data_IF_066585282590
#
_entry.id   IF_066585282590
#
_cell.length_a   1.000
_cell.length_b   1.000
_cell.length_c   1.000
_cell.angle_alpha   90.00
_cell.angle_beta   90.00
_cell.angle_gamma   90.00
#
_symmetry.space_group_name_H-M   'P 1'
#
loop_
_entity.id
_entity.type
_entity.pdbx_description
1 polymer ?
#
# COMPACT_ATOMS: atom_id res chain seq x y z
N UNK A 1 -10.16 15.86 -16.80
CA UNK A 1 -10.91 15.52 -17.25
C UNK A 1 -11.64 14.22 -18.34
N UNK A 2 -12.18 13.87 -18.96
CA UNK A 2 -11.83 12.75 -19.41
C UNK A 2 -11.68 13.36 -20.86
N UNK A 3 -12.31 14.60 -21.29
CA UNK A 3 -11.90 15.39 -22.66
C UNK A 3 -10.58 15.21 -22.86
N UNK A 4 -10.03 15.38 -21.84
CA UNK A 4 -8.19 15.93 -21.73
C UNK A 4 -7.12 14.21 -21.53
N UNK A 5 -8.06 13.18 -22.34
CA UNK A 5 -7.28 11.50 -22.29
C UNK A 5 -7.06 11.20 -23.62
N UNK A 6 -6.09 10.36 -23.77
CA UNK A 6 -6.06 9.63 -24.94
C UNK A 6 -5.96 8.33 -24.67
N UNK A 7 -6.41 7.89 -25.85
CA UNK A 7 -6.53 6.22 -25.46
C UNK A 7 -5.07 5.82 -26.31
N UNK A 8 -4.90 4.85 -25.65
CA UNK A 8 -3.35 4.06 -26.27
C UNK A 8 -3.43 2.80 -26.49
N UNK A 9 -4.65 2.02 -25.85
CA UNK A 9 -4.69 0.46 -26.78
C UNK A 9 -5.07 -0.43 -24.96
N UNK A 10 -4.76 -1.73 -25.13
CA UNK A 10 -5.39 -2.18 -23.83
C UNK A 10 -4.09 -3.09 -23.34
N UNK A 11 -3.67 -3.17 -22.34
CA UNK A 11 -2.49 -4.60 -21.94
C UNK A 11 -3.08 -5.64 -22.20
N UNK A 12 -2.05 -6.45 -21.70
CA UNK A 12 -2.24 -8.09 -21.59
C UNK A 12 -3.11 -8.61 -20.56
N UNK A 13 -2.96 -7.23 -19.58
CA UNK A 13 -3.82 -7.56 -18.33
C UNK A 13 -5.59 -7.19 -18.19
N UNK A 14 -5.66 -6.22 -19.12
CA UNK A 14 -7.02 -5.94 -19.95
C UNK A 14 -7.45 -4.80 -19.17
N UNK A 15 -5.76 -4.22 -19.05
CA UNK A 15 -6.18 -2.66 -18.50
C UNK A 15 -6.41 -1.80 -19.92
N UNK A 16 -7.35 -1.00 -20.23
CA UNK A 16 -7.80 -0.08 -21.24
C UNK A 16 -7.00 1.32 -20.90
N UNK A 17 -5.51 1.63 -21.26
CA UNK A 17 -4.39 2.92 -20.91
C UNK A 17 -4.98 3.74 -21.57
N UNK A 18 -5.18 4.66 -21.13
CA UNK A 18 -5.51 6.09 -21.89
C UNK A 18 -4.77 7.22 -20.42
N UNK A 19 -4.12 7.81 -21.26
CA UNK A 19 -3.16 8.88 -20.48
C UNK A 19 -3.66 10.42 -21.13
N UNK A 20 -2.99 11.25 -19.76
CA UNK A 20 -3.62 13.01 -20.41
C UNK A 20 -2.60 13.07 -21.12
N UNK A 21 -3.23 14.00 -22.13
CA UNK A 21 -3.18 14.67 -23.56
C UNK A 21 -1.90 15.32 -23.58
N UNK A 22 -1.54 15.72 -22.33
CA UNK A 22 0.07 16.26 -22.23
C UNK A 22 1.22 15.65 -22.45
N UNK A 23 0.66 14.32 -21.93
CA UNK A 23 1.71 13.01 -22.11
C UNK A 23 2.49 13.21 -23.54
N UNK A 24 1.11 12.47 -24.20
CA UNK A 24 1.43 12.13 -25.76
C UNK A 24 1.60 13.20 -26.79
N UNK A 25 1.38 14.57 -26.68
CA UNK A 25 1.51 16.12 -27.34
C UNK A 25 3.25 16.52 -26.99
N UNK A 26 3.59 15.81 -25.75
CA UNK A 26 5.04 16.41 -25.51
C UNK A 26 6.40 15.93 -26.59
N UNK A 27 7.58 16.85 -26.84
CA UNK A 27 8.44 15.73 -27.57
C UNK A 27 9.32 15.18 -26.40
N UNK A 28 9.39 15.64 -24.78
CA UNK A 28 10.31 14.49 -24.18
C UNK A 28 9.18 14.50 -22.75
N UNK A 29 9.30 13.80 -22.20
CA UNK A 29 8.53 13.38 -20.90
C UNK A 29 9.30 13.25 -19.59
N UNK A 30 9.90 13.98 -18.79
CA UNK A 30 10.37 14.20 -17.82
C UNK A 30 9.75 13.66 -16.37
N UNK A 31 10.03 12.10 -15.82
CA UNK A 31 9.43 11.59 -14.74
C UNK A 31 9.84 11.84 -13.42
N UNK A 32 10.05 12.55 -12.59
CA UNK A 32 9.84 13.01 -11.24
C UNK A 32 9.39 12.09 -10.49
N UNK A 33 10.22 12.22 -9.32
CA UNK A 33 9.30 10.86 -7.74
C UNK A 33 10.18 9.91 -6.84
N UNK A 34 9.73 10.00 -5.97
CA UNK A 34 10.67 9.11 -4.77
C UNK A 34 10.75 7.80 -5.26
N UNK A 35 11.46 6.98 -4.90
CA UNK A 35 11.45 5.34 -4.79
C UNK A 35 11.31 4.41 -3.13
N UNK A 36 10.11 4.15 -2.94
CA UNK A 36 10.35 4.05 -1.60
C UNK A 36 9.10 2.52 -1.90
N UNK A 37 9.42 1.73 -0.33
CA UNK A 37 8.16 0.70 -0.75
C UNK A 37 6.74 0.87 -1.13
N UNK A 38 5.98 -0.07 -1.62
CA UNK A 38 4.55 0.08 -1.72
C UNK A 38 4.44 -1.06 -1.48
N UNK A 39 3.01 -1.24 -0.46
CA UNK A 39 2.27 -2.43 -0.24
C UNK A 39 1.82 -3.45 -1.00
N UNK A 40 1.50 -3.10 -2.13
CA UNK A 40 0.84 -3.71 -3.58
C UNK A 40 1.76 -3.51 -4.87
N UNK A 41 2.17 -2.48 -5.04
CA UNK A 41 2.99 -2.57 -6.29
C UNK A 41 4.68 -2.84 -6.04
N UNK A 42 5.25 -3.17 -4.91
CA UNK A 42 6.55 -3.04 -4.85
C UNK A 42 6.97 -2.59 -4.45
N UNK A 43 7.18 -1.12 -5.10
CA UNK A 43 7.90 0.21 -4.87
C UNK A 43 7.26 1.29 -5.69
N UNK A 44 6.95 2.40 -5.03
CA UNK A 44 6.93 3.60 -5.76
C UNK A 44 7.99 3.88 -6.73
N UNK A 45 7.39 5.15 -7.60
CA UNK A 45 8.29 5.53 -8.68
C UNK A 45 8.33 4.90 -10.11
N UNK A 46 9.74 5.47 -10.85
CA UNK A 46 9.21 5.06 -12.30
C UNK A 46 8.54 4.77 -13.18
N UNK A 47 7.36 3.97 -13.43
CA UNK A 47 6.09 3.71 -13.92
C UNK A 47 5.36 3.81 -13.68
N UNK A 48 5.22 4.43 -12.01
CA UNK A 48 4.07 4.74 -11.39
C UNK A 48 3.55 5.96 -11.83
N UNK A 49 4.68 6.83 -12.43
CA UNK A 49 4.66 8.28 -12.84
C UNK A 49 3.39 8.23 -14.29
N UNK A 50 3.39 7.45 -14.67
CA UNK A 50 2.32 6.81 -15.93
C UNK A 50 1.31 6.37 -15.09
N UNK A 51 0.89 5.21 -14.90
CA UNK A 51 -0.11 4.43 -14.48
C UNK A 51 0.26 4.30 -13.16
N UNK A 52 -0.38 4.55 -11.95
CA UNK A 52 -1.56 5.74 -12.07
C UNK A 52 -1.51 7.10 -11.99
N UNK A 53 0.05 7.46 -12.32
CA UNK A 53 0.28 9.35 -12.33
C UNK A 53 -0.28 10.25 -13.12
N UNK A 54 -0.58 9.91 -14.46
CA UNK A 54 -1.12 10.57 -15.13
C UNK A 54 -2.61 9.61 -16.35
N UNK A 55 -2.88 8.68 -15.67
CA UNK A 55 -3.55 7.95 -16.19
C UNK A 55 -5.41 8.11 -16.34
N UNK A 56 -6.06 8.06 -17.11
CA UNK A 56 -7.65 7.84 -17.13
C UNK A 56 -8.14 7.00 -15.59
N UNK A 57 -9.03 7.34 -15.14
CA UNK A 57 -9.49 6.74 -14.10
C UNK A 57 -10.14 5.27 -14.38
N UNK A 58 -10.22 4.64 -15.64
CA UNK A 58 -10.47 3.31 -15.69
C UNK A 58 -9.64 2.82 -15.93
N UNK A 59 -8.46 2.75 -16.29
CA UNK A 59 -7.23 2.38 -16.66
C UNK A 59 -6.44 2.17 -14.92
N UNK A 60 -6.62 3.22 -14.08
CA UNK A 60 -6.45 3.36 -12.76
C UNK A 60 -7.19 2.00 -11.52
N UNK A 61 -8.22 1.89 -12.11
CA UNK A 61 -9.35 0.94 -11.36
C UNK A 61 -8.97 -0.64 -11.76
N UNK A 62 -8.60 -0.62 -13.57
CA UNK A 62 -8.43 -1.95 -14.01
C UNK A 62 -7.48 -2.39 -13.28
N UNK A 63 -6.39 -1.60 -13.03
CA UNK A 63 -4.99 -1.83 -12.35
C UNK A 63 -4.79 -2.33 -10.85
N UNK A 64 -6.33 -1.33 -10.28
CA UNK A 64 -6.68 -1.87 -8.79
C UNK A 64 -7.87 -2.50 -8.47
N UNK A 65 -7.76 -3.87 -9.60
CA UNK A 65 -8.83 -4.19 -9.47
C UNK A 65 -8.97 -5.15 -8.41
N UNK A 66 -10.18 -6.31 -7.90
CA UNK A 66 -9.88 -7.43 -7.12
C UNK A 66 -8.79 -8.47 -7.08
N UNK A 67 -8.79 -8.74 -8.30
CA UNK A 67 -7.58 -10.05 -8.86
C UNK A 67 -6.40 -9.07 -8.76
N UNK A 68 -6.58 -8.31 -8.78
CA UNK A 68 -5.23 -7.70 -9.23
C UNK A 68 -4.15 -7.26 -7.21
N UNK A 69 -5.26 -7.02 -6.79
CA UNK A 69 -4.97 -6.52 -5.34
C UNK A 69 -4.73 -7.71 -4.73
N UNK A 70 -5.32 -8.30 -4.82
CA UNK A 70 -5.74 -9.82 -3.79
C UNK A 70 -4.57 -10.57 -4.48
N UNK A 71 -3.93 -10.55 -5.27
CA UNK A 71 -2.71 -11.05 -6.00
C UNK A 71 -1.75 -11.82 -4.96
N UNK A 72 -1.42 -13.06 -5.02
CA UNK A 72 -0.23 -13.38 -3.81
C UNK A 72 1.09 -12.30 -4.06
N UNK A 73 1.49 -12.02 -5.49
CA UNK A 73 2.72 -11.42 -5.45
C UNK A 73 2.44 -10.13 -5.57
N UNK A 74 1.57 -9.37 -5.35
CA UNK A 74 0.88 -7.65 -5.28
C UNK A 74 1.28 -7.47 -3.63
N UNK A 75 2.58 -7.62 -3.38
CA UNK A 75 3.69 -7.07 -1.78
C UNK A 75 4.44 -6.24 -2.32
N UNK A 76 4.95 -5.70 -1.04
CA UNK A 76 6.10 -4.78 -0.30
C UNK A 76 7.31 -5.87 -0.98
N UNK A 77 8.05 -4.75 -1.68
CA UNK A 77 9.84 -5.91 -2.33
C UNK A 77 9.09 -6.90 -3.37
N UNK A 78 8.20 -6.73 -3.74
CA UNK A 78 7.98 -7.75 -5.29
C UNK A 78 7.50 -6.56 -6.53
N UNK A 79 8.40 -7.40 -7.20
CA UNK A 79 8.35 -6.25 -9.05
C UNK A 79 7.96 -7.69 -10.06
N UNK A 80 8.53 -8.92 -9.64
CA UNK A 80 9.26 -9.81 -10.78
C UNK A 80 7.68 -10.48 -10.51
N UNK A 81 6.81 -11.29 -11.43
CA UNK A 81 5.25 -12.00 -11.28
C UNK A 81 4.52 -10.87 -10.36
N UNK A 82 4.32 -9.44 -10.16
CA UNK A 82 3.60 -8.57 -9.29
C UNK A 82 2.87 -7.81 -10.96
N UNK A 83 1.54 -8.44 -11.03
CA UNK A 83 0.63 -8.01 -12.02
C UNK A 83 0.51 -6.74 -11.90
N UNK A 84 0.47 -6.16 -10.84
CA UNK A 84 0.00 -4.87 -10.35
C UNK A 84 1.34 -4.03 -11.59
N UNK A 85 2.48 -4.45 -11.23
CA UNK A 85 3.88 -3.53 -11.39
C UNK A 85 3.92 -4.29 -13.06
N UNK A 86 3.78 -5.09 -13.54
CA UNK A 86 4.14 -5.40 -14.95
C UNK A 86 2.72 -4.71 -15.89
N UNK A 87 1.97 -4.69 -15.30
CA UNK A 87 0.69 -4.08 -16.15
C UNK A 87 0.66 -2.76 -15.75
N UNK A 88 1.61 -1.65 -15.00
CA UNK A 88 2.29 -0.45 -15.34
C UNK A 88 3.44 -0.53 -16.20
N UNK A 89 4.37 -1.37 -15.94
CA UNK A 89 5.63 -1.57 -17.15
C UNK A 89 4.99 -1.41 -18.35
N UNK A 90 4.00 -1.79 -18.87
CA UNK A 90 3.46 -2.47 -20.15
C UNK A 90 2.77 -0.82 -20.06
N UNK A 91 1.54 -0.54 -19.44
CA UNK A 91 1.32 0.74 -20.09
C UNK A 91 2.44 1.87 -19.93
N UNK A 92 3.69 1.89 -19.42
CA UNK A 92 4.50 3.12 -19.54
C UNK A 92 5.39 2.89 -21.33
N UNK A 93 5.12 1.44 -21.53
CA UNK A 93 5.78 0.84 -22.86
C UNK A 93 4.99 1.48 -24.07
N UNK A 94 3.49 1.37 -23.30
CA UNK A 94 2.54 2.06 -24.22
C UNK A 94 2.61 3.49 -25.01
N UNK A 95 3.22 4.51 -24.34
CA UNK A 95 3.65 6.05 -24.72
C UNK A 95 4.47 5.87 -25.34
N UNK A 96 4.00 5.96 -26.56
CA UNK A 96 5.31 6.32 -27.41
C UNK A 96 6.05 7.73 -27.33
N UNK A 97 6.01 8.25 -26.37
CA UNK A 97 7.39 9.57 -26.07
C UNK A 97 8.26 9.46 -25.66
N UNK A 98 9.59 10.31 -26.32
CA UNK A 98 10.94 9.82 -25.40
C UNK A 98 10.64 10.09 -23.66
N UNK A 99 11.67 9.22 -23.02
CA UNK A 99 11.05 9.49 -21.48
C UNK A 99 12.27 9.40 -21.07
N UNK A 100 12.57 10.27 -19.73
CA UNK A 100 13.87 10.29 -18.84
C UNK A 100 13.33 10.39 -17.66
N UNK A 101 13.85 9.59 -16.72
CA UNK A 101 13.49 9.74 -15.16
C UNK A 101 14.57 10.21 -14.61
N UNK A 102 13.96 11.02 -13.66
CA UNK A 102 14.77 11.41 -12.21
C UNK A 102 14.19 11.42 -10.94
N UNK A 103 14.54 10.48 -10.23
CA UNK A 103 14.08 9.53 -9.19
C UNK A 103 15.23 9.66 -8.43
N UNK A 104 14.93 9.52 -6.80
CA UNK A 104 15.24 10.18 -5.72
C UNK A 104 14.87 8.63 -4.82
N UNK A 105 15.74 8.55 -3.97
CA UNK A 105 15.87 7.59 -2.56
C UNK A 105 16.19 8.64 -1.43
N UNK A 106 15.16 9.12 -0.26
CA UNK A 106 15.46 10.23 0.59
C UNK A 106 15.38 9.57 2.30
N UNK A 107 16.57 10.31 2.97
CA UNK A 107 16.28 9.72 4.14
C UNK A 107 15.90 10.10 4.90
N UNK A 108 15.39 9.52 6.16
CA UNK A 108 14.44 9.86 7.64
C UNK A 108 14.26 11.55 7.50
N UNK A 109 15.24 12.16 7.22
CA UNK A 109 15.41 13.55 7.61
C UNK A 109 15.43 14.69 6.47
N UNK A 110 14.67 13.71 5.21
CA UNK A 110 14.07 13.84 4.03
C UNK A 110 15.14 14.39 3.12
N UNK A 111 16.54 14.23 3.24
CA UNK A 111 17.53 14.42 2.60
C UNK A 111 17.56 13.31 1.42
N UNK A 112 18.23 13.73 0.14
CA UNK A 112 18.99 12.42 -1.14
C UNK A 112 19.48 11.33 -0.13
N UNK A 113 19.33 10.78 -0.38
CA UNK A 113 20.17 9.41 -0.46
C UNK A 113 20.96 9.08 -1.56
N UNK A 114 19.90 8.97 -2.74
CA UNK A 114 20.81 8.54 -3.79
C UNK A 114 19.46 8.89 -4.97
N UNK A 115 20.43 9.52 -5.86
CA UNK A 115 19.15 9.73 -7.23
C UNK A 115 20.00 8.96 -8.64
N UNK A 116 18.76 8.49 -9.09
CA UNK A 116 18.60 7.92 -10.38
C UNK A 116 18.31 8.29 -11.37
N UNK A 117 18.91 8.40 -12.92
CA UNK A 117 18.73 9.22 -13.63
C UNK A 117 18.79 8.36 -15.08
N UNK A 118 18.30 8.42 -16.03
CA UNK A 118 17.95 7.61 -17.33
C UNK A 118 17.10 7.12 -17.45
N UNK A 119 17.26 6.20 -18.07
CA UNK A 119 16.03 5.37 -18.55
C UNK A 119 15.34 4.87 -17.38
N UNK A 120 13.39 5.00 -17.46
CA UNK A 120 12.48 4.57 -16.84
C UNK A 120 12.44 3.08 -15.89
N UNK A 121 12.86 1.83 -16.71
CA UNK A 121 13.25 1.03 -15.97
C UNK A 121 14.53 0.98 -15.60
N UNK A 122 15.18 0.57 -16.34
CA UNK A 122 17.13 0.85 -15.56
C UNK A 122 17.07 1.81 -14.29
N UNK A 123 16.89 2.50 -14.69
CA UNK A 123 16.93 3.88 -13.78
C UNK A 123 16.40 3.11 -12.28
N UNK A 124 14.58 3.38 -12.60
CA UNK A 124 13.84 2.28 -10.98
C UNK A 124 14.74 1.24 -10.98
N UNK A 125 14.84 0.74 -11.48
CA UNK A 125 15.68 -0.95 -11.13
C UNK A 125 16.86 -0.73 -10.26
N UNK A 126 17.98 0.13 -10.20
CA UNK A 126 19.06 0.01 -10.31
C UNK A 126 18.51 1.36 -8.49
N UNK A 127 17.78 2.15 -8.32
CA UNK A 127 17.25 2.59 -7.36
C UNK A 127 16.44 1.68 -6.13
N UNK A 128 15.95 0.49 -7.44
CA UNK A 128 14.93 -0.27 -5.92
C UNK A 128 16.09 -1.55 -5.20
N UNK A 129 17.00 -1.62 -5.98
CA UNK A 129 18.19 -1.93 -5.94
C UNK A 129 19.48 -1.71 -4.70
N UNK A 130 19.18 -0.43 -4.86
CA UNK A 130 20.17 0.79 -4.08
C UNK A 130 19.51 0.75 -2.73
N UNK A 131 17.75 0.74 -2.68
CA UNK A 131 16.59 1.02 -1.54
C UNK A 131 16.56 -0.09 -0.41
N UNK A 132 17.11 -1.16 -1.29
CA UNK A 132 16.87 -3.09 -0.87
C UNK A 132 17.50 -2.96 0.53
N UNK A 133 19.13 -2.40 0.39
CA UNK A 133 19.89 -2.52 1.22
C UNK A 133 19.63 -1.83 2.54
N UNK A 134 19.25 -1.08 2.35
CA UNK A 134 18.45 -0.11 3.81
C UNK A 134 17.35 -0.38 4.18
N UNK A 135 16.09 -1.01 3.40
CA UNK A 135 14.51 -1.64 4.09
C UNK A 135 14.38 -3.10 4.01
N UNK A 136 14.75 -3.62 3.10
CA UNK A 136 15.01 -5.29 3.10
C UNK A 136 15.18 -6.01 5.10
N UNK A 137 14.84 -6.24 5.73
CA UNK A 137 14.92 -6.79 6.78
C UNK A 137 14.44 -8.21 6.99
N UNK A 138 15.32 -9.27 6.94
CA UNK A 138 15.13 -10.68 7.22
C UNK A 138 14.36 -10.76 9.13
N UNK A 139 13.33 -11.00 9.09
CA UNK A 139 12.75 -11.27 10.44
C UNK A 139 12.80 -12.47 10.97
N UNK A 140 13.78 -13.19 12.27
CA UNK A 140 14.06 -13.76 13.24
C UNK A 140 13.28 -15.11 13.08
N UNK A 141 11.82 -14.90 12.83
CA UNK A 141 10.82 -15.80 12.58
C UNK A 141 9.38 -15.04 12.47
N UNK A 142 8.43 -16.04 12.26
CA UNK A 142 6.92 -14.92 12.48
C UNK A 142 6.94 -14.76 13.93
N UNK A 143 6.06 -13.93 14.50
CA UNK A 143 5.15 -13.75 15.94
C UNK A 143 3.89 -13.68 16.41
N UNK A 144 3.36 -14.08 17.33
CA UNK A 144 2.62 -14.53 17.80
C UNK A 144 1.90 -12.86 18.32
N UNK A 145 2.74 -11.67 18.06
CA UNK A 145 2.79 -10.41 17.99
C UNK A 145 3.27 -9.56 17.54
N UNK A 146 2.90 -8.23 16.41
CA UNK A 146 3.71 -7.19 15.74
C UNK A 146 3.24 -6.34 16.24
N UNK A 147 4.02 -5.36 16.58
CA UNK A 147 3.83 -4.09 17.12
C UNK A 147 4.61 -3.02 15.89
N UNK A 148 3.94 -1.99 15.11
CA UNK A 148 4.24 -1.39 14.10
C UNK A 148 3.58 0.05 14.46
N UNK A 149 4.54 0.74 13.88
CA UNK A 149 3.36 2.22 13.30
C UNK A 149 3.31 2.50 11.68
N UNK A 150 2.74 3.45 11.62
CA UNK A 150 2.84 4.23 9.59
C UNK A 150 3.68 5.16 9.57
N UNK A 151 5.10 5.33 10.91
CA UNK A 151 5.58 6.29 10.71
C UNK A 151 5.30 7.97 10.94
N UNK A 152 4.63 8.40 11.14
CA UNK A 152 4.54 9.26 11.96
C UNK A 152 3.73 10.24 10.77
N UNK A 153 3.76 11.89 11.24
CA UNK A 153 2.83 12.61 10.33
C UNK A 153 4.24 13.15 9.58
N UNK A 154 3.72 12.99 8.37
CA UNK A 154 2.18 13.05 7.54
C UNK A 154 1.49 11.64 7.26
N UNK A 155 2.74 10.33 7.38
CA UNK A 155 2.00 9.11 6.77
C UNK A 155 1.07 8.61 7.81
N UNK A 156 0.92 9.00 8.83
CA UNK A 156 0.23 8.26 9.93
C UNK A 156 -1.20 9.09 10.29
N UNK A 157 -1.40 10.52 9.23
CA UNK A 157 -2.73 11.52 9.63
C UNK A 157 -4.06 10.77 9.08
N UNK A 158 -4.05 9.44 8.64
CA UNK A 158 -5.72 8.72 8.74
C UNK A 158 -5.64 7.29 8.60
N UNK A 159 -6.40 6.59 9.02
CA UNK A 159 -6.57 5.16 9.35
C UNK A 159 -6.21 4.61 7.87
N UNK A 160 -7.31 5.53 6.88
CA UNK A 160 -7.02 4.92 5.33
C UNK A 160 -5.76 4.65 5.34
N UNK A 161 -4.33 5.56 4.94
CA UNK A 161 -2.93 5.45 5.22
C UNK A 161 -2.38 4.49 6.29
N UNK A 162 -3.28 4.40 7.43
CA UNK A 162 -2.33 3.48 8.39
C UNK A 162 -2.76 2.04 8.10
N UNK A 163 -3.50 1.54 7.02
CA UNK A 163 -3.55 0.15 6.50
C UNK A 163 -2.18 -0.22 5.60
N UNK A 164 -1.44 0.60 5.46
CA UNK A 164 0.15 0.42 4.91
C UNK A 164 1.25 -0.37 5.96
N UNK A 165 0.92 0.59 7.36
CA UNK A 165 1.91 -0.49 8.34
C UNK A 165 0.94 -1.65 8.77
N UNK A 166 -0.66 -1.52 9.09
CA UNK A 166 -0.98 -2.91 9.42
C UNK A 166 -0.72 -3.94 8.16
N UNK A 167 -0.14 -3.97 7.13
CA UNK A 167 0.11 -4.78 5.61
C UNK A 167 1.47 -5.05 6.06
N UNK A 168 2.54 -4.36 6.70
CA UNK A 168 3.78 -4.54 7.27
C UNK A 168 3.92 -5.35 8.10
N UNK A 169 3.05 -5.57 9.24
CA UNK A 169 2.57 -6.52 10.04
C UNK A 169 1.91 -7.96 9.95
N UNK A 170 1.48 -7.61 8.83
CA UNK A 170 0.87 -8.99 8.58
C UNK A 170 2.04 -9.92 7.88
N UNK A 171 2.78 -9.36 7.04
CA UNK A 171 4.20 -10.08 6.75
C UNK A 171 4.54 -10.90 7.51
N UNK A 172 4.37 -10.65 8.84
CA UNK A 172 5.22 -11.24 10.05
C UNK A 172 4.60 -11.99 11.30
N UNK A 173 3.14 -11.68 11.17
CA UNK A 173 2.15 -12.08 12.08
C UNK A 173 2.01 -13.12 11.68
N UNK A 174 2.04 -14.43 12.82
CA UNK A 174 0.98 -15.65 12.43
C UNK A 174 -0.17 -15.78 11.76
N UNK A 175 -0.51 -16.50 11.44
CA UNK A 175 -2.08 -16.46 11.60
C UNK A 175 -2.80 -16.68 12.74
N UNK A 176 -3.95 -16.03 12.81
CA UNK A 176 -4.45 -15.79 14.18
C UNK A 176 -3.83 -14.52 15.70
N UNK A 177 -2.81 -14.17 15.05
CA UNK A 177 -1.89 -13.43 15.39
C UNK A 177 -2.63 -12.13 15.78
N UNK A 178 -1.59 -11.04 16.33
CA UNK A 178 -2.22 -10.03 16.86
C UNK A 178 -1.00 -9.04 15.99
N UNK A 179 -1.69 -7.31 15.43
CA UNK A 179 -1.06 -6.10 15.14
C UNK A 179 -1.04 -5.45 15.80
N UNK A 180 -0.72 -5.04 16.25
CA UNK A 180 -0.77 -3.61 17.20
C UNK A 180 0.10 -2.24 16.73
N UNK A 181 -0.75 -1.34 16.07
CA UNK A 181 -0.31 -0.11 15.47
C UNK A 181 -0.64 0.94 15.97
N UNK A 182 0.14 1.64 16.03
CA UNK A 182 -0.01 3.21 16.84
C UNK A 182 0.33 4.15 14.86
N UNK A 183 -0.91 5.14 15.33
CA UNK A 183 -0.81 6.25 14.80
C UNK A 183 -2.15 7.71 14.79
N UNK A 184 -1.66 8.43 14.72
CA UNK A 184 -2.35 9.66 15.26
C UNK A 184 -3.51 9.94 14.61
N UNK A 185 -3.81 9.60 13.26
CA UNK A 185 -5.02 9.33 12.76
C UNK A 185 -5.60 10.87 12.63
N UNK A 186 -5.47 12.07 12.40
CA UNK A 186 -5.22 13.70 12.75
C UNK A 186 -6.45 14.03 12.37
N UNK A 187 -6.76 13.07 10.68
CA UNK A 187 -7.76 13.54 9.52
C UNK A 187 -8.88 12.68 10.26
N UNK A 188 -8.84 11.70 11.24
CA UNK A 188 -10.00 10.02 11.23
C UNK A 188 -9.59 9.27 10.12
N UNK A 189 -10.80 8.74 9.49
CA UNK A 189 -10.95 7.83 9.37
C UNK A 189 -10.00 8.14 7.62
N UNK A 190 -10.27 9.40 7.11
CA UNK A 190 -9.14 9.63 5.80
C UNK A 190 -10.44 10.86 5.06
N UNK A 191 -10.09 12.28 4.82
CA UNK A 191 -10.93 12.60 4.11
C UNK A 191 -10.70 12.63 2.74
N UNK A 192 -12.29 12.43 2.17
CA UNK A 192 -12.39 11.61 0.57
C UNK A 192 -12.03 10.28 0.35
N UNK A 193 -11.90 9.02 1.85
CA UNK A 193 -12.15 8.32 1.77
C UNK A 193 -13.73 7.18 2.34
N UNK A 194 -14.49 8.28 2.16
CA UNK A 194 -15.55 7.57 2.80
C UNK A 194 -15.61 6.27 2.23
N UNK A 195 -15.84 5.84 1.04
CA UNK A 195 -16.18 4.46 0.27
C UNK A 195 -15.27 3.67 1.20
N UNK A 196 -14.27 3.82 1.60
CA UNK A 196 -13.16 2.74 2.09
C UNK A 196 -13.69 2.89 3.27
N UNK A 197 -14.83 3.39 4.66
CA UNK A 197 -15.27 3.44 5.56
C UNK A 197 -16.64 2.38 5.30
N UNK A 198 -17.67 2.80 4.24
CA UNK A 198 -18.95 2.19 4.23
C UNK A 198 -18.45 0.98 3.66
N UNK A 199 -17.30 0.58 2.66
CA UNK A 199 -17.06 -0.83 2.61
C UNK A 199 -16.84 -1.49 3.93
N UNK A 200 -16.46 -1.17 4.81
CA UNK A 200 -15.81 -1.98 5.90
C UNK A 200 -17.07 -2.41 6.90
N UNK A 201 -18.08 -0.55 7.38
CA UNK A 201 -19.19 -1.03 8.17
C UNK A 201 -20.42 -1.52 7.67
N UNK A 202 -20.22 -1.34 6.43
CA UNK A 202 -21.75 -2.14 6.21
C UNK A 202 -21.63 -3.67 6.23
N UNK A 203 -20.09 -4.43 6.02
CA UNK A 203 -20.04 -5.47 6.11
C UNK A 203 -20.19 -5.79 7.59
N UNK A 204 -20.67 -7.26 7.82
CA UNK A 204 -20.41 -7.69 9.25
C UNK A 204 -19.62 -8.55 9.41
N UNK A 205 -18.41 -9.20 8.70
CA UNK A 205 -17.41 -9.50 8.98
C UNK A 205 -16.52 -9.05 7.62
N UNK A 206 -15.06 -8.85 7.69
CA UNK A 206 -14.21 -8.57 6.97
C UNK A 206 -14.35 -9.69 5.45
N UNK A 207 -14.18 -10.95 5.77
CA UNK A 207 -14.90 -11.56 4.36
C UNK A 207 -16.01 -10.84 3.40
N UNK A 208 -17.41 -11.05 3.99
CA UNK A 208 -18.37 -9.72 3.34
C UNK A 208 -17.67 -8.48 2.73
N UNK A 209 -17.15 -7.87 2.76
CA UNK A 209 -16.23 -6.74 2.33
C UNK A 209 -15.25 -7.47 1.19
N UNK A 210 -15.07 -8.56 0.90
CA UNK A 210 -14.03 -9.17 -0.32
C UNK A 210 -15.08 -9.50 -1.56
N UNK A 211 -16.03 -10.01 -0.57
CA UNK A 211 -16.99 -11.00 -1.68
C UNK A 211 -17.94 -9.39 -2.01
N UNK A 212 -18.25 -8.60 -1.86
CA UNK A 212 -19.13 -7.44 -1.95
C UNK A 212 -17.98 -6.59 -3.13
N UNK A 213 -16.89 -6.39 -2.83
CA UNK A 213 -16.58 -6.03 -3.39
C UNK A 213 -15.73 -6.50 -5.21
N UNK A 214 -15.61 -7.96 -4.71
CA UNK A 214 -15.69 -8.72 -5.90
C UNK A 214 -16.65 -9.29 -6.96
N UNK A 215 -18.14 -8.60 -6.54
CA UNK A 215 -19.69 -8.77 -7.31
C UNK A 215 -19.13 -7.47 -7.91
N UNK A 216 -19.42 -6.03 -7.35
CA UNK A 216 -19.22 -4.55 -7.29
C UNK A 216 -18.48 -3.68 -8.28
N UNK A 217 -17.24 -3.97 -7.87
CA UNK A 217 -16.31 -3.52 -8.68
C UNK A 217 -16.34 -2.94 -10.13
N UNK A 218 -16.19 -1.88 -10.41
CA UNK A 218 -15.29 -1.29 -9.49
C UNK A 218 -15.75 -0.05 -8.63
N UNK A 219 -15.43 0.06 -7.25
CA UNK A 219 -15.85 0.90 -6.33
C UNK A 219 -14.79 1.69 -6.17
N UNK A 220 -14.94 2.90 -5.60
CA UNK A 220 -13.70 4.02 -5.15
C UNK A 220 -13.14 3.62 -3.63
N UNK A 221 -12.00 3.56 -3.57
CA UNK A 221 -11.14 3.16 -2.12
C UNK A 221 -11.46 1.64 -2.19
N UNK A 222 -11.50 0.70 -3.21
CA UNK A 222 -11.80 -0.81 -2.70
C UNK A 222 -10.35 -1.32 -2.25
N UNK A 223 -9.18 -0.97 -3.00
CA UNK A 223 -7.71 -1.48 -3.02
C UNK A 223 -7.44 -1.80 -1.24
N UNK A 224 -7.38 -0.43 -0.88
CA UNK A 224 -7.22 0.44 0.85
C UNK A 224 -8.27 -1.06 1.81
N UNK A 225 -9.49 -0.93 1.37
CA UNK A 225 -10.67 -1.99 2.18
C UNK A 225 -9.90 -3.52 1.51
N UNK A 226 -10.01 -3.58 0.59
CA UNK A 226 -9.44 -5.18 0.39
C UNK A 226 -8.34 -5.64 1.22
N UNK A 227 -7.34 -5.10 1.17
CA UNK A 227 -5.95 -5.19 2.18
C UNK A 227 -5.97 -5.02 3.35
N UNK A 228 -7.18 -4.08 3.83
CA UNK A 228 -7.68 -4.22 5.63
C UNK A 228 -8.30 -5.38 5.61
N UNK A 229 -9.25 -5.96 5.01
CA UNK A 229 -10.23 -6.91 5.00
C UNK A 229 -9.40 -8.65 5.33
N UNK A 230 -8.54 -8.20 4.17
CA UNK A 230 -7.19 -9.81 3.64
C UNK A 230 -6.47 -9.69 5.12
N UNK A 231 -5.76 -8.36 6.02
CA UNK A 231 -5.31 -8.36 6.85
C UNK A 231 -6.45 -8.98 7.78
N UNK A 232 -7.60 -8.47 7.99
CA UNK A 232 -8.63 -8.77 9.76
C UNK A 232 -9.26 -10.20 9.30
N UNK A 233 -8.66 -11.09 8.44
CA UNK A 233 -8.92 -12.21 8.20
C UNK A 233 -8.37 -13.46 8.93
N UNK A 234 -6.70 -12.89 8.83
CA UNK A 234 -5.91 -13.76 9.61
C UNK A 234 -5.30 -13.05 10.76
N UNK A 235 -5.79 -11.71 10.81
CA UNK A 235 -5.13 -11.26 12.27
C UNK A 235 -6.18 -10.40 12.76
N UNK A 236 -5.71 -10.36 14.15
CA UNK A 236 -6.58 -9.29 15.17
C UNK A 236 -5.67 -8.21 15.05
N UNK A 237 -6.37 -6.89 14.86
CA UNK A 237 -5.85 -5.97 14.62
C UNK A 237 -5.98 -4.68 15.59
N UNK A 238 -5.20 -4.29 16.41
CA UNK A 238 -5.57 -3.22 18.03
C UNK A 238 -4.91 -1.59 17.05
N UNK A 239 -5.91 -0.83 17.21
CA UNK A 239 -5.53 -0.14 16.98
C UNK A 239 -5.30 1.69 17.89
N UNK A 240 -4.23 2.25 18.04
CA UNK A 240 -3.81 2.76 19.10
C UNK A 240 -3.52 4.32 18.70
N UNK A 241 -4.97 4.99 18.64
CA UNK A 241 -5.23 6.63 18.24
C UNK A 241 -6.25 7.34 19.41
N UNK A 242 -5.92 8.44 19.21
CA UNK A 242 -6.67 9.53 20.32
C UNK A 242 -7.88 10.24 19.05
N UNK A 243 -7.53 10.24 17.74
CA UNK A 243 -8.45 10.77 17.07
C UNK A 243 -9.84 10.46 16.12
N UNK A 244 -10.01 9.51 16.62
CA UNK A 244 -11.01 7.91 16.06
C UNK A 244 -11.81 7.66 17.43
N UNK A 245 -12.81 7.63 17.68
CA UNK A 245 -13.79 7.31 18.82
C UNK A 245 -13.50 5.63 18.28
N UNK A 246 -13.91 5.12 19.75
CA UNK A 246 -13.63 3.40 19.87
C UNK A 246 -14.50 2.57 18.94
N UNK A 247 -15.99 2.97 19.20
CA UNK A 247 -17.19 2.73 18.43
C UNK A 247 -17.00 2.36 17.01
N UNK A 248 -16.37 3.64 16.69
CA UNK A 248 -15.65 3.79 14.65
C UNK A 248 -14.63 2.99 14.47
N UNK A 249 -13.81 2.52 15.59
CA UNK A 249 -12.66 1.23 15.27
C UNK A 249 -13.30 -0.19 15.11
N UNK A 250 -14.30 -0.15 16.09
CA UNK A 250 -14.90 -1.39 16.20
C UNK A 250 -16.08 -2.04 15.10
N UNK A 251 -16.59 -0.62 14.64
CA UNK A 251 -17.06 -1.07 12.85
C UNK A 251 -16.59 -1.38 12.18
N UNK A 252 -15.01 -0.88 12.25
CA UNK A 252 -14.17 -1.14 10.95
C UNK A 252 -13.10 -2.68 11.77
N UNK A 253 -13.94 -3.33 11.99
CA UNK A 253 -14.04 -4.97 12.43
C UNK A 253 -12.67 -4.33 13.41
N UNK A 254 -12.15 -3.92 14.33
CA UNK A 254 -10.54 -3.40 14.49
C UNK A 254 -10.88 -3.39 16.27
N UNK A 255 -9.88 -3.77 16.80
CA UNK A 255 -9.79 -3.14 18.31
C UNK A 255 -9.25 -2.21 18.59
N UNK A 256 -9.76 -1.10 19.61
CA UNK A 256 -9.34 0.31 19.83
C UNK A 256 -8.57 -0.35 21.28
N UNK A 257 -7.50 0.40 21.13
CA UNK A 257 -6.91 1.17 22.59
C UNK A 257 -6.51 1.92 22.86
N UNK A 258 -6.75 3.14 24.35
CA UNK A 258 -6.00 4.45 24.10
C UNK A 258 -4.87 4.58 24.31
N UNK A 259 -4.22 3.68 25.21
CA UNK A 259 -2.30 3.10 25.47
C UNK A 259 -1.63 2.08 25.03
N UNK A 260 -0.38 2.35 25.30
CA UNK A 260 0.28 1.03 24.90
C UNK A 260 0.18 -0.11 25.56
N UNK A 261 -0.01 0.10 26.72
CA UNK A 261 -0.33 -1.05 27.48
C UNK A 261 -1.80 -1.80 27.73
N UNK A 262 -3.01 -1.11 27.54
CA UNK A 262 -4.17 -1.62 27.08
C UNK A 262 -3.97 -1.97 25.46
N UNK A 263 -3.05 -1.46 24.65
CA UNK A 263 -3.12 -2.34 23.45
C UNK A 263 -2.12 -3.51 23.69
N UNK A 264 -1.67 -3.71 24.30
CA UNK A 264 -1.00 -4.77 24.65
C UNK A 264 -1.43 -5.87 25.78
N UNK A 265 -1.76 -5.51 26.60
CA UNK A 265 -3.19 -6.04 27.07
C UNK A 265 -3.94 -6.78 26.20
N UNK A 266 -4.37 -6.10 25.30
CA UNK A 266 -5.11 -6.83 24.46
C UNK A 266 -5.04 -7.74 23.21
N UNK A 267 -3.32 -7.50 23.10
CA UNK A 267 -2.75 -8.64 22.17
C UNK A 267 -2.43 -10.21 22.89
N UNK A 268 -2.11 -9.39 24.23
CA UNK A 268 -1.94 -10.87 25.27
C UNK A 268 -3.26 -11.90 25.58
N UNK A 269 -4.68 -11.03 25.58
CA UNK A 269 -6.10 -11.14 25.51
C UNK A 269 -6.44 -12.81 24.05
N UNK A 270 -5.75 -12.03 23.16
CA UNK A 270 -5.41 -12.79 21.64
C UNK A 270 -4.37 -13.99 21.67
N UNK A 271 -3.80 -13.56 21.96
CA UNK A 271 -2.71 -14.58 21.69
C UNK A 271 -1.63 -15.29 22.71
N UNK A 272 -1.70 -15.17 24.59
CA UNK A 272 -1.61 -15.63 25.21
C UNK A 272 0.07 -14.44 26.14
N UNK A 273 0.31 -14.41 27.07
CA UNK A 273 1.30 -13.71 28.11
C UNK A 273 2.28 -13.69 27.69
N UNK A 274 2.92 -15.34 27.56
CA UNK A 274 4.59 -16.20 26.29
C UNK A 274 4.45 -15.73 25.43
N UNK A 275 3.69 -15.01 24.80
CA UNK A 275 4.02 -14.48 23.15
C UNK A 275 5.07 -13.84 22.64
N UNK A 276 5.42 -14.68 21.18
CA UNK A 276 6.71 -13.48 20.86
C UNK A 276 6.26 -12.49 19.99
N UNK A 277 7.15 -11.38 20.37
CA UNK A 277 6.70 -10.09 19.61
C UNK A 277 7.76 -9.83 19.08
N UNK A 278 7.35 -9.08 17.66
CA UNK A 278 8.36 -8.14 16.85
C UNK A 278 7.87 -6.58 16.81
N UNK A 279 9.32 -5.82 17.26
CA UNK A 279 8.61 -4.75 16.61
C UNK A 279 9.25 -4.19 15.36
N UNK A 280 8.11 -3.54 14.51
CA UNK A 280 8.67 -2.88 13.25
C UNK A 280 8.27 -1.51 13.56
N UNK A 281 9.19 -0.62 14.06
CA UNK A 281 8.90 0.97 14.58
C UNK A 281 8.40 1.80 13.28
N UNK A 282 8.92 1.60 12.01
CA UNK A 282 8.36 2.62 10.80
C UNK A 282 7.56 1.24 9.40
N UNK A 283 6.56 1.10 9.92
CA UNK A 283 6.24 -0.13 9.30
C UNK A 283 6.21 -0.06 7.38
N UNK A 284 5.36 1.45 7.24
CA UNK A 284 5.55 1.81 5.73
C UNK A 284 7.05 1.44 4.95
N UNK A 285 8.03 1.82 6.16
CA UNK A 285 9.48 2.16 5.51
C UNK A 285 10.33 0.73 5.18
N UNK A 286 9.79 -0.46 5.88
CA UNK A 286 10.48 -1.23 6.12
C UNK A 286 9.95 -2.65 5.28
N UNK A 287 10.30 -3.55 4.92
CA UNK A 287 9.76 -4.79 4.02
C UNK A 287 10.97 -5.71 5.25
N UNK A 288 9.71 -6.76 5.43
CA UNK A 288 9.88 -7.81 6.56
C UNK A 288 10.39 -8.91 5.23
N UNK A 289 11.76 -9.00 4.41
CA UNK A 289 12.02 -10.24 3.91
C UNK A 289 11.92 -11.72 4.38
N UNK A 290 10.30 -12.63 4.60
CA UNK A 290 10.22 -13.39 4.59
C UNK A 290 10.10 -14.68 4.17
N UNK A 291 11.01 -14.37 2.66
CA UNK A 291 11.48 -15.64 1.37
C UNK A 291 12.44 -15.62 1.85
N UNK A 292 12.89 -16.86 3.09
CA UNK A 292 13.95 -17.44 3.20
C UNK A 292 14.33 -19.22 3.05
#
# INVERSE_FOLDING_TARGET
DESSLVYLGMTSFGTRVSVNRLVVESDLLVLTGLIEPHFFAGYSGGRKAILPGVSGREAIFNNHSFKMIMHPLSRYGVLDGNPIHEDMVEAAKMVNVPKYLVNVVIDRMHRIAGAFTGDIFEAHLEGVKFLDRHVKIKPPSKADIVITSNGGYPLDRDLYQTVKGMATGELVVRKGGAIVVFAECIDGIGRGHEEFYRLMVEAKAPEEVLERIRREEPIKDQWEAQILARILINAKVILVTKNIKHSIIEEMHMIPASSPEEALEEAYRVTGKDSKIIVIPEGPYTIPDVRG
#
